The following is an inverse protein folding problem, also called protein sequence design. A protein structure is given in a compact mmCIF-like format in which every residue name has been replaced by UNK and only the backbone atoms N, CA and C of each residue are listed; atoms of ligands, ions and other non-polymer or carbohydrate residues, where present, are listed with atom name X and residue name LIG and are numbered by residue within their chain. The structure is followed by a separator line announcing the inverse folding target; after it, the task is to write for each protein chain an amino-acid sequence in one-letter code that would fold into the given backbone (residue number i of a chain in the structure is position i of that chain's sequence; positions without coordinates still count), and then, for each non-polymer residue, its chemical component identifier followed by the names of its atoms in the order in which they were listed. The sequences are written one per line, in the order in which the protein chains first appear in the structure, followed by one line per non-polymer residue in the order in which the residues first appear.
data_IF_447246063354
#
_entry.id   IF_447246063354
#
_cell.length_a   1.000
_cell.length_b   1.000
_cell.length_c   1.000
_cell.angle_alpha   90.00
_cell.angle_beta   90.00
_cell.angle_gamma   90.00
#
_symmetry.space_group_name_H-M   'P 1'
#
loop_
_entity.id
_entity.type
_entity.pdbx_description
1 polymer ?
#
# COMPACT_ATOMS: atom_id res chain seq x y z
N UNK A 1 -7.01 -6.79 -67.54
CA UNK A 1 -6.97 -7.87 -65.78
C UNK A 1 -6.04 -7.86 -65.21
N UNK A 2 -5.65 -8.07 -63.63
CA UNK A 2 -4.73 -8.10 -62.83
C UNK A 2 -3.89 -6.44 -62.39
N UNK A 3 -4.52 -5.85 -61.50
CA UNK A 3 -3.63 -5.06 -60.74
C UNK A 3 -2.74 -6.00 -59.48
N UNK A 4 -1.79 -5.05 -59.84
CA UNK A 4 -0.33 -5.68 -58.28
C UNK A 4 -0.92 -5.48 -57.00
N UNK A 5 -0.89 -6.73 -56.59
CA UNK A 5 -1.14 -7.08 -55.16
C UNK A 5 0.06 -6.46 -54.25
N UNK A 6 -0.79 -5.20 -53.59
CA UNK A 6 0.77 -4.79 -52.49
C UNK A 6 0.32 -5.09 -51.88
N UNK A 7 1.87 -6.06 -51.18
CA UNK A 7 2.13 -6.91 -49.56
C UNK A 7 2.04 -5.34 -48.80
N UNK A 8 1.51 -5.55 -47.48
CA UNK A 8 1.27 -3.78 -46.83
C UNK A 8 0.68 -5.10 -45.74
N UNK A 9 1.58 -5.96 -45.09
CA UNK A 9 1.26 -6.78 -43.86
C UNK A 9 2.24 -6.50 -42.87
N UNK A 10 1.72 -5.97 -41.61
CA UNK A 10 2.60 -6.12 -40.32
C UNK A 10 3.94 -5.76 -40.11
N UNK A 11 3.99 -3.83 -40.16
CA UNK A 11 4.89 -3.17 -39.51
C UNK A 11 4.10 -2.70 -38.04
N UNK A 12 2.95 -2.67 -38.19
CA UNK A 12 2.11 -1.92 -37.14
C UNK A 12 2.49 -2.46 -35.35
N UNK A 13 2.63 -3.76 -35.25
CA UNK A 13 2.72 -4.72 -34.33
C UNK A 13 3.77 -4.55 -33.64
N UNK A 14 5.01 -4.54 -33.92
CA UNK A 14 6.21 -4.64 -33.87
C UNK A 14 6.56 -3.32 -32.52
N UNK A 15 6.02 -1.90 -33.13
CA UNK A 15 7.15 -1.04 -32.65
C UNK A 15 6.12 -0.44 -31.66
N UNK A 16 4.67 -0.98 -31.17
CA UNK A 16 3.90 -1.28 -29.90
C UNK A 16 4.40 -2.09 -28.50
N UNK A 17 4.98 -2.57 -28.87
CA UNK A 17 5.66 -3.80 -27.61
C UNK A 17 6.75 -3.16 -27.18
N UNK A 18 7.81 -3.03 -27.75
CA UNK A 18 8.58 -2.12 -27.75
C UNK A 18 8.46 -0.68 -26.87
N UNK A 19 7.74 0.57 -27.44
CA UNK A 19 7.40 1.58 -26.15
C UNK A 19 6.75 1.23 -25.16
N UNK A 20 6.65 -0.04 -24.78
CA UNK A 20 5.78 -0.13 -23.36
C UNK A 20 6.79 -1.15 -22.89
N UNK A 21 7.79 -1.93 -23.47
CA UNK A 21 8.24 -3.00 -22.84
C UNK A 21 9.47 -2.20 -22.41
N UNK A 22 10.29 -1.46 -23.02
CA UNK A 22 11.58 -0.57 -22.68
C UNK A 22 11.08 -0.15 -21.07
N UNK A 23 10.40 0.76 -20.94
CA UNK A 23 10.37 1.37 -19.61
C UNK A 23 9.67 0.13 -18.60
N UNK A 24 9.24 -0.56 -18.85
CA UNK A 24 8.46 -1.80 -17.99
C UNK A 24 10.25 -2.27 -17.55
N UNK A 25 10.88 -2.63 -18.42
CA UNK A 25 12.54 -3.45 -18.16
C UNK A 25 13.34 -2.24 -17.19
N UNK A 26 12.79 -0.77 -17.81
CA UNK A 26 13.74 0.12 -17.36
C UNK A 26 13.68 -0.50 -15.88
N UNK A 27 12.24 0.26 -15.40
CA UNK A 27 11.76 0.35 -13.72
C UNK A 27 12.54 -1.30 -12.92
N UNK A 28 12.23 -2.46 -13.63
CA UNK A 28 12.67 -3.44 -13.12
C UNK A 28 14.29 -3.29 -13.12
N UNK A 29 14.93 -3.14 -13.94
CA UNK A 29 16.56 -3.19 -13.86
C UNK A 29 17.23 -2.04 -12.69
N UNK A 30 15.96 -0.81 -12.93
CA UNK A 30 16.60 0.00 -12.20
C UNK A 30 16.40 -0.08 -10.37
N UNK A 31 15.29 -0.74 -10.11
CA UNK A 31 14.11 -1.35 -9.02
C UNK A 31 15.64 -2.44 -8.12
N UNK A 32 15.87 -3.66 -9.26
CA UNK A 32 17.26 -4.39 -8.92
C UNK A 32 18.61 -3.94 -8.73
N UNK A 33 18.77 -3.11 -9.37
CA UNK A 33 20.25 -2.23 -8.98
C UNK A 33 20.12 -1.54 -7.61
N UNK A 34 19.37 -0.57 -7.58
CA UNK A 34 18.89 0.20 -5.83
C UNK A 34 18.83 -1.28 -5.22
N UNK A 35 18.33 -2.43 -5.36
CA UNK A 35 17.65 -3.25 -4.33
C UNK A 35 19.58 -4.56 -4.00
N UNK A 36 20.16 -4.22 -4.66
CA UNK A 36 21.34 -5.03 -4.92
C UNK A 36 22.13 -4.67 -3.96
N UNK A 37 23.02 -5.48 -2.89
CA UNK A 37 24.01 -5.21 -2.19
C UNK A 37 25.16 -4.61 -2.68
N UNK A 38 26.04 -3.76 -2.25
CA UNK A 38 26.45 -2.56 -2.85
C UNK A 38 27.88 -2.96 -2.60
N UNK A 39 29.41 -3.17 -3.14
CA UNK A 39 30.50 -3.29 -2.79
C UNK A 39 30.13 -2.11 -1.45
N UNK A 40 31.87 -2.76 -0.67
CA UNK A 40 32.68 -2.41 0.21
C UNK A 40 32.85 -0.82 0.23
N UNK A 41 32.35 -0.09 0.64
CA UNK A 41 32.28 1.60 0.63
C UNK A 41 31.46 2.18 -0.16
N UNK A 42 30.39 1.45 -0.41
CA UNK A 42 29.31 2.16 -1.52
C UNK A 42 28.17 2.02 -0.94
N UNK A 43 26.99 3.19 -0.89
CA UNK A 43 25.65 3.24 -0.19
C UNK A 43 24.94 3.87 -0.98
N UNK A 44 23.83 2.94 -1.19
CA UNK A 44 22.27 3.12 -1.46
C UNK A 44 21.86 4.66 -1.35
N UNK A 45 22.11 5.45 -0.23
CA UNK A 45 22.24 6.34 0.19
C UNK A 45 22.79 7.42 -0.94
N UNK A 46 24.01 7.18 -1.62
CA UNK A 46 24.40 8.06 -2.60
C UNK A 46 23.44 8.16 -3.92
N UNK A 47 23.14 6.96 -4.25
CA UNK A 47 22.32 6.88 -5.55
C UNK A 47 21.14 7.45 -5.45
N UNK A 48 20.23 7.28 -4.28
CA UNK A 48 18.92 7.51 -3.92
C UNK A 48 18.35 8.21 -4.14
N UNK A 49 18.83 9.83 -4.01
CA UNK A 49 18.13 10.78 -4.55
C UNK A 49 17.42 10.72 -5.73
N UNK A 50 18.01 9.85 -6.74
CA UNK A 50 18.18 9.94 -8.14
C UNK A 50 16.77 9.13 -8.40
N UNK A 51 16.97 7.88 -7.71
CA UNK A 51 15.87 7.07 -7.99
C UNK A 51 14.64 7.25 -7.35
N UNK A 52 13.88 7.77 -6.08
CA UNK A 52 13.65 8.97 -5.48
C UNK A 52 12.70 9.81 -6.23
N UNK A 53 13.61 10.51 -6.39
CA UNK A 53 12.91 11.84 -7.56
C UNK A 53 12.63 10.72 -9.02
N UNK A 54 13.14 10.11 -9.26
CA UNK A 54 12.52 9.78 -10.84
C UNK A 54 11.28 8.72 -10.18
N UNK A 55 10.96 8.19 -8.99
CA UNK A 55 9.72 7.69 -8.96
C UNK A 55 8.88 8.38 -8.15
N UNK A 56 9.13 9.32 -7.75
CA UNK A 56 8.01 10.00 -7.47
C UNK A 56 7.22 11.19 -8.46
N UNK A 57 8.19 11.70 -9.60
CA UNK A 57 8.09 11.67 -10.99
C UNK A 57 6.99 11.22 -11.88
N UNK A 58 7.25 9.81 -11.84
CA UNK A 58 6.60 8.99 -12.57
C UNK A 58 5.41 8.38 -11.61
N UNK A 59 5.04 8.65 -10.41
CA UNK A 59 3.50 8.77 -10.01
C UNK A 59 2.91 9.69 -9.70
N UNK A 60 3.40 10.86 -10.04
CA UNK A 60 3.16 12.46 -10.26
C UNK A 60 2.33 12.18 -11.14
N UNK A 61 2.93 11.96 -12.36
CA UNK A 61 2.51 12.14 -13.56
C UNK A 61 1.38 10.65 -14.11
N UNK A 62 1.59 9.56 -13.46
CA UNK A 62 0.37 8.71 -13.01
C UNK A 62 -0.91 9.40 -12.36
N UNK A 63 -0.68 9.76 -11.49
CA UNK A 63 -1.70 10.85 -10.09
C UNK A 63 -2.57 12.16 -11.89
N UNK A 64 -1.35 12.86 -12.09
CA UNK A 64 -1.79 13.80 -12.95
C UNK A 64 -3.05 13.09 -14.57
N UNK A 65 -2.91 11.67 -14.41
CA UNK A 65 -3.39 11.46 -15.72
C UNK A 65 -3.09 10.54 -16.89
N UNK A 66 -1.59 10.67 -16.76
CA UNK A 66 -0.97 10.40 -17.76
C UNK A 66 -0.59 8.68 -17.41
N UNK A 67 -0.19 8.47 -18.40
CA UNK A 67 -0.13 6.62 -19.01
C UNK A 67 -1.12 5.96 -18.67
N UNK A 68 -2.76 6.22 -18.73
CA UNK A 68 -3.96 6.17 -18.24
C UNK A 68 -3.90 4.59 -19.02
N UNK A 69 -3.60 4.29 -20.39
CA UNK A 69 -3.82 3.53 -21.28
C UNK A 69 -2.45 2.56 -20.47
N UNK A 70 -1.65 2.69 -20.49
CA UNK A 70 -0.62 1.64 -19.82
C UNK A 70 -0.34 0.90 -18.70
N UNK A 71 -1.14 -0.19 -19.13
CA UNK A 71 -1.89 -1.18 -17.62
C UNK A 71 -0.20 -1.81 -16.86
N UNK A 72 0.38 -2.42 -17.77
CA UNK A 72 1.81 -2.92 -17.48
C UNK A 72 3.03 -1.58 -16.69
N UNK A 73 3.00 -0.77 -17.38
CA UNK A 73 3.45 -0.22 -16.80
C UNK A 73 3.10 0.24 -15.14
N UNK A 74 2.00 0.85 -15.01
CA UNK A 74 1.28 1.49 -13.98
C UNK A 74 1.28 0.18 -12.37
N UNK A 75 1.05 -1.16 -13.23
CA UNK A 75 1.18 -2.51 -12.57
C UNK A 75 2.72 -2.24 -11.65
N UNK A 76 3.55 -2.22 -12.92
CA UNK A 76 5.09 -2.03 -12.52
C UNK A 76 5.75 -1.06 -11.67
N UNK A 77 5.08 0.07 -12.24
CA UNK A 77 5.14 1.11 -10.91
C UNK A 77 5.17 0.96 -9.47
N UNK A 78 3.85 0.68 -9.78
CA UNK A 78 3.12 0.48 -8.09
C UNK A 78 4.21 -0.44 -7.54
N UNK A 79 4.39 -2.20 -8.18
CA UNK A 79 5.23 -3.23 -7.38
C UNK A 79 6.41 -2.98 -6.97
N UNK A 80 7.55 -2.35 -7.76
CA UNK A 80 8.48 -1.94 -7.95
C UNK A 80 8.53 -0.72 -6.84
N UNK A 81 7.63 0.48 -6.69
CA UNK A 81 7.69 1.13 -5.35
C UNK A 81 7.30 0.62 -4.13
N UNK A 82 6.36 -0.24 -3.71
CA UNK A 82 6.65 -1.15 -2.90
C UNK A 82 7.63 -2.37 -2.61
N UNK A 83 8.38 -2.77 -3.42
CA UNK A 83 9.67 -3.41 -3.42
C UNK A 83 10.89 -2.40 -2.67
N UNK A 84 11.05 -1.09 -3.43
CA UNK A 84 11.48 0.00 -2.61
C UNK A 84 11.78 0.08 -1.75
N UNK A 85 10.38 0.27 -0.40
CA UNK A 85 9.53 0.34 0.33
C UNK A 85 10.22 -0.36 1.17
N UNK A 86 10.01 -2.65 0.98
CA UNK A 86 10.23 -3.30 1.67
C UNK A 86 11.83 -3.79 1.86
N UNK A 87 11.95 -3.07 0.94
CA UNK A 87 13.84 -3.33 0.95
C UNK A 87 14.55 -2.89 1.73
N UNK A 88 14.41 -1.31 1.65
CA UNK A 88 15.32 -0.06 1.83
C UNK A 88 14.66 0.69 3.29
N UNK A 89 13.65 0.10 3.60
CA UNK A 89 12.81 0.71 4.94
C UNK A 89 14.19 0.71 5.78
N UNK A 90 14.52 -0.63 5.83
CA UNK A 90 15.88 -0.90 7.11
C UNK A 90 16.84 0.52 7.37
N UNK A 91 17.15 1.56 6.08
CA UNK A 91 17.90 2.59 6.32
C UNK A 91 16.94 3.63 6.61
N UNK A 92 17.26 4.29 7.65
CA UNK A 92 16.83 5.41 8.48
C UNK A 92 16.58 6.95 7.61
N UNK A 93 17.84 6.34 6.90
CA UNK A 93 18.01 7.61 6.35
C UNK A 93 16.89 7.83 5.01
N UNK A 94 16.47 6.75 4.40
CA UNK A 94 15.63 6.64 3.42
C UNK A 94 14.32 6.48 3.77
N UNK A 95 13.74 6.10 5.12
CA UNK A 95 12.18 6.16 5.31
C UNK A 95 11.30 7.32 4.95
N UNK A 96 11.94 8.74 5.40
CA UNK A 96 10.82 10.15 5.40
C UNK A 96 10.42 9.87 3.64
N UNK A 97 11.12 9.76 2.65
CA UNK A 97 11.23 9.46 1.08
C UNK A 97 10.48 8.13 0.31
N UNK A 98 10.68 7.19 1.13
CA UNK A 98 10.04 5.98 0.99
C UNK A 98 8.43 6.39 1.78
N UNK A 99 7.89 6.86 2.82
CA UNK A 99 7.22 7.05 2.86
C UNK A 99 6.36 8.15 2.33
N UNK A 100 7.10 9.26 1.43
CA UNK A 100 6.81 9.81 0.53
C UNK A 100 5.81 9.08 -0.65
N UNK A 101 6.65 8.10 -1.21
CA UNK A 101 6.60 7.14 -2.13
C UNK A 101 5.16 6.55 -1.85
N UNK A 102 4.88 5.95 -0.70
CA UNK A 102 3.55 5.15 -0.38
C UNK A 102 2.33 6.65 -0.31
N UNK A 103 2.70 7.80 0.35
CA UNK A 103 1.71 8.73 0.27
C UNK A 103 1.31 9.34 -1.26
N UNK A 104 1.91 8.99 -2.40
CA UNK A 104 1.65 8.94 -3.75
C UNK A 104 0.83 8.07 -4.44
N UNK A 105 0.97 6.61 -4.09
CA UNK A 105 0.29 5.16 -4.37
C UNK A 105 -0.97 5.92 -3.73
N UNK A 106 -1.53 6.38 -2.58
CA UNK A 106 -2.03 6.33 -1.66
C UNK A 106 -3.09 7.67 -2.32
N UNK A 107 -2.64 8.68 -3.53
CA UNK A 107 -2.86 9.73 -4.17
C UNK A 107 -3.30 9.34 -5.45
N UNK A 108 -2.81 7.65 -6.32
CA UNK A 108 -3.48 7.39 -7.33
C UNK A 108 -5.11 8.16 -7.69
N UNK A 109 -5.37 7.88 -9.01
CA UNK A 109 -6.82 7.79 -9.30
C UNK A 109 -8.04 6.68 -9.33
N UNK A 110 -8.88 7.28 -8.67
CA UNK A 110 -9.73 5.91 -8.02
C UNK A 110 -9.81 4.74 -8.44
N UNK A 111 -10.44 5.00 -10.20
CA UNK A 111 -10.18 3.79 -10.49
C UNK A 111 -8.90 3.11 -10.84
N UNK A 112 -7.65 3.77 -11.39
CA UNK A 112 -6.53 2.97 -11.19
C UNK A 112 -6.31 2.00 -10.00
N UNK A 113 -6.75 2.90 -8.58
CA UNK A 113 -6.41 2.56 -7.93
C UNK A 113 -6.68 1.20 -6.80
N UNK A 114 -8.14 1.42 -7.34
CA UNK A 114 -9.07 0.13 -7.52
C UNK A 114 -8.79 -1.05 -7.96
N UNK A 115 -8.34 -0.83 -9.41
CA UNK A 115 -7.74 -1.95 -9.91
C UNK A 115 -6.50 -2.53 -9.42
N UNK A 116 -5.61 -1.97 -8.90
CA UNK A 116 -3.94 -2.63 -8.29
C UNK A 116 -4.32 -2.65 -6.73
N UNK A 117 -5.20 -2.45 -6.22
CA UNK A 117 -6.00 -2.57 -4.55
C UNK A 117 -5.06 -3.77 -3.83
N UNK A 118 -5.22 -4.63 -4.90
CA UNK A 118 -4.80 -6.21 -4.10
C UNK A 118 -3.38 -6.46 -4.19
N UNK A 119 -2.71 -5.77 -4.98
CA UNK A 119 -1.22 -5.79 -5.48
C UNK A 119 -0.58 -4.73 -4.09
N UNK A 120 -1.61 -3.71 -3.99
CA UNK A 120 -0.63 -2.51 -3.01
C UNK A 120 -0.95 -3.53 -1.27
N UNK A 121 -2.37 -4.10 -1.05
CA UNK A 121 -2.53 -4.40 0.06
C UNK A 121 -1.60 -5.82 0.05
N UNK A 122 -1.30 -7.08 -0.51
CA UNK A 122 -0.34 -7.43 -0.78
C UNK A 122 1.14 -6.86 -0.30
N UNK A 123 1.66 -5.99 -0.84
CA UNK A 123 2.78 -5.44 -0.40
C UNK A 123 2.76 -4.79 0.71
N UNK A 124 1.55 -3.94 1.39
CA UNK A 124 1.49 -3.95 2.61
C UNK A 124 1.89 -4.71 3.61
N UNK A 125 1.30 -5.79 3.31
CA UNK A 125 1.66 -7.19 4.15
C UNK A 125 2.83 -7.65 4.51
N UNK A 126 3.55 -7.57 3.44
CA UNK A 126 5.28 -7.64 3.39
C UNK A 126 5.69 -6.83 3.95
N UNK A 127 5.95 -5.61 3.73
CA UNK A 127 5.96 -4.44 4.38
C UNK A 127 5.77 -4.83 5.94
N UNK A 128 4.62 -4.88 6.41
CA UNK A 128 4.46 -4.90 7.60
C UNK A 128 5.07 -6.16 7.92
N UNK A 129 5.03 -7.15 7.96
CA UNK A 129 5.57 -8.29 8.21
C UNK A 129 7.25 -8.71 8.58
N UNK A 130 7.87 -7.87 7.45
CA UNK A 130 8.90 -7.05 7.65
C UNK A 130 9.96 -6.55 8.37
N UNK A 131 8.76 -5.25 8.88
CA UNK A 131 9.40 -4.34 9.61
C UNK A 131 8.91 -3.52 10.67
N UNK A 132 9.74 -2.90 11.41
CA UNK A 132 9.06 -2.51 12.51
C UNK A 132 9.35 -1.06 11.88
N UNK A 133 7.74 -0.46 11.73
CA UNK A 133 7.72 0.72 11.24
C UNK A 133 7.43 1.99 12.11
N UNK A 134 8.22 3.04 12.31
CA UNK A 134 8.44 4.01 12.94
C UNK A 134 6.73 4.57 12.74
N UNK A 135 6.31 5.42 13.89
CA UNK A 135 4.63 5.80 13.75
C UNK A 135 4.48 6.81 12.22
N UNK A 136 5.37 7.22 11.47
CA UNK A 136 4.99 8.34 10.76
C UNK A 136 4.69 7.31 9.24
N UNK A 137 5.61 5.92 9.53
CA UNK A 137 4.91 4.75 8.57
C UNK A 137 3.74 4.11 9.03
N UNK A 138 3.06 4.13 10.19
CA UNK A 138 1.57 3.11 10.06
C UNK A 138 0.85 4.64 10.33
N UNK A 139 0.76 5.49 10.04
CA UNK A 139 0.27 6.40 9.28
C UNK A 139 0.10 6.21 7.97
N UNK A 140 1.11 5.89 7.22
CA UNK A 140 0.89 6.26 5.86
C UNK A 140 0.24 4.52 5.59
N UNK A 141 0.47 3.69 6.21
CA UNK A 141 -0.55 2.44 5.95
C UNK A 141 -1.92 2.72 6.43
N UNK A 142 -2.53 2.87 7.48
CA UNK A 142 -3.62 3.15 7.65
C UNK A 142 -4.33 4.07 6.85
N UNK A 143 -3.75 5.31 5.73
CA UNK A 143 -4.77 5.71 4.73
C UNK A 143 -4.42 4.68 3.49
N UNK A 144 -3.73 4.26 3.26
CA UNK A 144 -3.64 2.99 1.94
C UNK A 144 -4.38 1.82 2.54
N UNK A 145 -4.95 1.27 3.72
CA UNK A 145 -5.76 0.69 4.20
C UNK A 145 -7.60 1.14 3.94
N UNK A 146 -7.63 2.18 4.58
CA UNK A 146 -8.60 2.62 4.65
C UNK A 146 -8.84 3.01 2.52
N UNK A 147 -8.25 3.34 1.99
CA UNK A 147 -8.36 3.27 0.51
C UNK A 147 -8.74 1.90 -0.27
N UNK A 148 -8.09 1.04 0.41
CA UNK A 148 -8.53 -0.13 0.35
C UNK A 148 -9.65 -0.60 0.30
N UNK A 149 -10.13 -0.21 1.84
CA UNK A 149 -11.67 -0.86 2.07
C UNK A 149 -12.58 -0.03 1.30
N UNK A 150 -12.47 0.86 1.19
CA UNK A 150 -13.25 2.17 -0.20
C UNK A 150 -13.66 1.56 -1.24
N UNK A 151 -12.57 0.61 -1.65
CA UNK A 151 -12.34 0.24 -3.22
C UNK A 151 -13.47 -1.01 -3.61
N UNK A 152 -14.82 -0.68 -4.79
CA UNK A 152 -15.58 -1.61 -4.52
C UNK A 152 -15.25 -3.05 -5.46
N UNK A 153 -16.00 -4.56 -5.04
CA UNK A 153 -15.33 -5.20 -5.69
C UNK A 153 -14.17 -5.99 -5.42
N UNK A 154 -13.27 -5.17 -4.70
CA UNK A 154 -11.77 -6.30 -4.01
C UNK A 154 -11.96 -6.89 -3.46
N UNK A 155 -12.21 -7.98 -3.55
CA UNK A 155 -12.34 -9.45 -2.38
C UNK A 155 -10.80 -9.58 -2.12
N UNK A 156 -10.26 -9.87 -2.76
CA UNK A 156 -8.74 -10.52 -2.58
C UNK A 156 -7.80 -8.99 -2.07
N UNK A 157 -8.54 -7.70 -2.43
CA UNK A 157 -7.35 -6.48 -1.81
C UNK A 157 -7.89 -6.20 0.13
N UNK A 158 -9.44 -6.76 -0.18
CA UNK A 158 -9.84 -6.69 1.48
C UNK A 158 -9.27 -7.85 2.20
N UNK A 159 -9.09 -9.05 1.46
CA UNK A 159 -8.62 -10.14 2.61
C UNK A 159 -7.58 -9.38 2.60
N UNK A 160 -6.28 -9.78 1.97
CA UNK A 160 -4.86 -8.70 2.25
C UNK A 160 -4.84 -7.68 3.05
N UNK A 161 -5.57 -6.83 2.76
CA UNK A 161 -5.62 -5.83 4.16
C UNK A 161 -5.89 -5.80 4.80
N UNK A 162 -7.03 -6.51 5.49
CA UNK A 162 -7.55 -6.95 6.63
C UNK A 162 -6.26 -7.89 7.00
N UNK A 163 -5.54 -8.42 6.50
CA UNK A 163 -4.12 -9.55 7.32
C UNK A 163 -3.67 -8.67 7.87
N UNK A 164 -2.90 -7.75 7.07
CA UNK A 164 -2.58 -6.10 8.28
C UNK A 164 -2.90 -6.24 8.98
N UNK A 165 -4.39 -6.00 9.07
CA UNK A 165 -4.52 -5.57 10.82
C UNK A 165 -4.18 -6.89 11.71
N UNK A 166 -4.92 -7.63 11.25
CA UNK A 166 -4.80 -9.18 11.74
C UNK A 166 -3.49 -9.57 11.99
N UNK A 167 -2.49 -8.99 11.48
CA UNK A 167 -0.68 -9.55 11.86
C UNK A 167 -0.44 -8.68 13.51
N UNK A 168 -1.24 -7.06 13.45
CA UNK A 168 -0.78 -6.35 14.40
C UNK A 168 -1.57 -6.54 15.63
N UNK A 169 -3.05 -7.31 15.27
CA UNK A 169 -4.25 -7.81 16.00
C UNK A 169 -3.91 -9.35 16.96
N UNK A 170 -3.24 -10.12 16.55
CA UNK A 170 -2.81 -11.59 16.96
C UNK A 170 -1.64 -11.41 17.85
N UNK A 171 -0.77 -10.14 17.58
CA UNK A 171 0.55 -10.00 18.98
C UNK A 171 0.26 -9.10 19.71
N UNK A 172 0.49 -9.70 20.97
CA UNK A 172 0.08 -8.25 21.86
C UNK A 172 1.25 -7.54 22.09
N UNK A 173 2.56 -7.76 21.50
CA UNK A 173 3.36 -6.72 21.44
C UNK A 173 3.29 -5.59 20.37
N UNK A 174 2.76 -6.24 19.27
CA UNK A 174 2.63 -4.92 18.58
C UNK A 174 1.43 -4.52 18.69
N UNK A 175 0.47 -5.27 19.38
CA UNK A 175 -1.05 -4.03 19.49
C UNK A 175 -0.63 -3.16 20.53
N UNK A 176 0.15 -3.41 21.78
CA UNK A 176 0.90 -2.42 22.75
C UNK A 176 1.70 -1.68 22.60
N UNK A 177 2.41 -1.73 20.94
CA UNK A 177 3.38 -1.08 20.08
C UNK A 177 1.94 0.41 19.51
N UNK A 178 1.05 -0.33 18.80
CA UNK A 178 0.03 0.54 18.17
C UNK A 178 -0.91 1.47 19.15
N UNK A 179 -0.52 0.71 20.52
CA UNK A 179 -1.71 1.71 21.39
C UNK A 179 -0.37 2.57 22.31
N UNK A 180 0.87 2.82 22.33
CA UNK A 180 1.93 3.59 22.92
C UNK A 180 2.17 4.64 21.62
N UNK A 181 2.38 4.33 20.79
CA UNK A 181 1.98 5.07 19.38
C UNK A 181 0.64 6.10 18.79
N UNK A 182 -0.57 5.92 19.84
CA UNK A 182 -1.64 6.51 19.95
C UNK A 182 -2.17 6.48 18.60
N UNK A 183 -1.73 5.05 17.78
CA UNK A 183 -2.44 4.78 16.58
C UNK A 183 -3.92 3.64 16.50
N UNK A 184 -4.68 3.95 17.83
CA UNK A 184 -5.30 2.72 18.26
C UNK A 184 -6.59 3.86 17.47
N UNK A 185 -7.14 5.13 17.55
CA UNK A 185 -8.25 5.30 16.76
C UNK A 185 -8.11 4.86 14.78
N UNK A 186 -7.29 4.71 14.07
CA UNK A 186 -6.99 4.50 12.26
C UNK A 186 -7.40 3.37 12.71
N UNK A 187 -6.53 2.62 13.55
CA UNK A 187 -6.72 1.01 13.42
C UNK A 187 -8.47 0.44 13.61
N UNK A 188 -9.07 1.59 14.41
CA UNK A 188 -10.79 0.82 14.88
C UNK A 188 -11.66 1.71 13.82
N UNK A 189 -10.81 2.84 12.95
CA UNK A 189 -11.43 3.43 12.34
C UNK A 189 -11.69 2.50 10.75
N UNK A 190 -9.93 1.72 10.68
CA UNK A 190 -9.92 1.17 9.72
C UNK A 190 -10.62 0.05 9.36
N UNK A 191 -10.99 -0.46 10.47
CA UNK A 191 -11.17 -2.15 10.93
C UNK A 191 -12.95 -1.72 10.31
N UNK A 192 -13.50 -0.52 10.83
CA UNK A 192 -15.22 -0.13 10.71
C UNK A 192 -15.57 -0.48 9.38
N UNK A 193 -13.88 0.64 8.36
CA UNK A 193 -14.23 0.73 7.35
C UNK A 193 -14.50 -0.81 6.32
N UNK A 194 -13.44 -1.92 6.48
CA UNK A 194 -13.77 -2.79 6.43
C UNK A 194 -14.80 -3.94 6.56
N UNK A 195 -15.68 -3.74 8.21
CA UNK A 195 -16.59 -3.94 8.40
C UNK A 195 -17.68 -3.69 8.25
N UNK A 196 -17.94 -2.72 7.21
CA UNK A 196 -18.67 -2.37 6.01
C UNK A 196 -19.00 -2.85 4.64
N UNK A 197 -17.72 -3.47 4.33
CA UNK A 197 -17.77 -3.86 3.17
C UNK A 197 -18.62 -5.55 2.77
N UNK A 198 -19.44 -5.77 1.85
CA UNK A 198 -20.13 -7.03 1.65
C UNK A 198 -19.24 -8.01 1.19
N UNK A 199 -18.17 -8.36 1.82
CA UNK A 199 -16.93 -9.74 2.17
C UNK A 199 -16.79 -10.50 3.10
N UNK A 200 -16.28 -11.49 2.68
CA UNK A 200 -15.97 -12.34 3.77
C UNK A 200 -14.93 -11.54 4.68
N UNK A 201 -14.00 -10.65 4.15
CA UNK A 201 -13.00 -9.87 5.51
C UNK A 201 -13.90 -8.90 6.19
N UNK A 202 -15.12 -8.25 6.10
CA UNK A 202 -16.06 -7.96 6.71
C UNK A 202 -16.20 -8.50 8.10
N UNK A 203 -16.61 -9.89 7.87
CA UNK A 203 -16.92 -10.88 9.34
C UNK A 203 -15.68 -10.74 10.13
N UNK A 204 -14.66 -11.10 9.70
CA UNK A 204 -13.21 -11.26 10.25
C UNK A 204 -13.01 -10.12 11.21
N UNK A 205 -13.19 -8.47 10.75
CA UNK A 205 -12.92 -7.41 11.05
C UNK A 205 -13.97 -7.28 11.92
N UNK A 206 -15.28 -7.61 11.95
CA UNK A 206 -16.38 -7.45 12.72
C UNK A 206 -16.33 -8.13 13.97
N UNK A 207 -15.42 -9.60 13.89
CA UNK A 207 -15.28 -10.52 15.19
C UNK A 207 -13.78 -9.57 15.66
N UNK A 208 -12.77 -9.21 15.28
CA UNK A 208 -12.21 -8.13 16.08
C UNK A 208 -12.84 -6.85 17.00
N UNK A 209 -13.39 -6.51 15.90
CA UNK A 209 -14.02 -5.19 16.67
C UNK A 209 -14.57 -5.84 18.22
N UNK A 210 -16.08 -6.80 17.49
CA UNK A 210 -16.19 -7.42 18.81
C UNK A 210 -15.65 -8.05 20.07
N UNK A 211 -14.10 -8.53 19.67
CA UNK A 211 -13.55 -8.40 21.02
C UNK A 211 -11.99 -7.70 21.31
N UNK A 212 -12.15 -6.26 20.84
CA UNK A 212 -11.32 -5.17 20.80
C UNK A 212 -12.28 -4.48 22.03
N UNK A 213 -13.41 -3.78 21.69
CA UNK A 213 -14.08 -3.13 21.92
C UNK A 213 -14.47 -3.41 23.60
N UNK A 214 -14.81 -4.05 23.76
CA UNK A 214 -14.93 -4.90 25.48
C UNK A 214 -13.98 -4.89 26.21
N UNK A 215 -13.13 -5.52 25.65
CA UNK A 215 -11.72 -5.90 26.56
C UNK A 215 -11.06 -4.19 26.92
N UNK A 216 -10.95 -3.35 25.79
CA UNK A 216 -10.87 -2.10 26.48
C UNK A 216 -11.54 -1.30 27.11
N UNK A 217 -12.58 -1.18 27.15
CA UNK A 217 -13.66 -0.64 27.59
C UNK A 217 -13.70 -1.18 29.48
N UNK A 218 -13.08 -2.07 29.86
CA UNK A 218 -13.11 -3.07 30.93
C UNK A 218 -11.32 -2.74 31.46
N UNK A 219 -10.90 -1.85 30.81
CA UNK A 219 -9.20 -1.44 31.07
C UNK A 219 -8.80 -2.68 31.09
N UNK A 220 -8.67 -3.80 30.43
CA UNK A 220 -7.98 -5.42 30.85
C UNK A 220 -6.75 -5.34 29.83
N UNK A 221 -6.52 -4.18 28.50
CA UNK A 221 -5.52 -3.62 28.08
C UNK A 221 -5.00 -2.32 28.42
N UNK A 222 -3.80 -2.31 29.21
CA UNK A 222 -3.23 -1.08 29.52
C UNK A 222 -3.40 0.36 28.41
N UNK A 223 -4.39 1.10 28.11
CA UNK A 223 -4.61 2.01 27.28
C UNK A 223 -3.31 2.99 28.19
N UNK A 224 -2.38 4.02 27.67
CA UNK A 224 -2.23 5.64 27.35
C UNK A 224 -3.64 6.10 27.40
N UNK A 225 -3.44 6.77 28.97
CA UNK A 225 -4.85 7.33 29.35
C UNK A 225 -5.73 8.55 28.17
N UNK A 226 -6.59 7.61 27.76
CA UNK A 226 -7.26 8.15 26.70
C UNK A 226 -8.23 8.86 27.17
N UNK A 227 -8.40 10.57 26.94
CA UNK A 227 -10.31 10.92 27.67
C UNK A 227 -11.05 10.19 27.42
N UNK A 228 -12.30 10.40 28.44
CA UNK A 228 -13.64 9.59 28.09
C UNK A 228 -14.54 9.84 27.39
N UNK A 229 -14.10 10.70 26.33
CA UNK A 229 -15.31 11.44 25.21
C UNK A 229 -14.10 10.86 23.63
N UNK A 230 -13.08 10.20 23.97
CA UNK A 230 -12.91 9.58 22.54
C UNK A 230 -13.38 8.44 22.23
N UNK A 231 -13.63 7.37 23.17
CA UNK A 231 -14.36 6.24 23.18
C UNK A 231 -15.49 6.44 23.17
N UNK A 232 -16.98 7.06 23.73
CA UNK A 232 -18.04 7.55 23.29
C UNK A 232 -18.73 7.45 21.78
N UNK A 233 -17.96 8.23 21.04
CA UNK A 233 -17.72 8.29 19.28
C UNK A 233 -17.76 6.62 18.83
N UNK A 234 -16.95 6.17 19.53
CA UNK A 234 -16.76 4.53 19.30
C UNK A 234 -17.70 3.30 19.23
N UNK A 235 -18.55 3.57 20.21
CA UNK A 235 -19.68 3.18 20.55
C UNK A 235 -21.25 2.95 19.77
N UNK A 236 -21.31 1.84 19.28
CA UNK A 236 -22.42 1.87 18.41
C UNK A 236 -23.32 1.60 19.49
N UNK A 237 -24.54 1.97 19.69
CA UNK A 237 -25.57 1.36 20.69
C UNK A 237 -25.98 -0.25 19.99
N UNK A 238 -25.61 -1.44 20.71
CA UNK A 238 -26.28 -2.10 20.49
C UNK A 238 -28.06 -1.86 20.63
N UNK A 239 -29.08 -2.28 19.60
CA UNK A 239 -29.81 -1.85 19.56
C UNK A 239 -30.57 -2.49 20.74
N UNK A 240 -31.41 -1.78 21.34
CA UNK A 240 -32.82 -1.86 21.85
C UNK A 240 -33.75 -2.67 21.21
#
# INVERSE_FOLDING_TARGET
GSAGAGSRRTEGAAADWHEVADPVFGLELLTNMTCMPLGPGQSVSQIWPLVSTHFERLLQYVIGGGGSSERQFIERLIVNTLRLCIRLVGNAELVPTLLTLMQHLAKLPAGLFATYSERVACGLLVLVKETNLPHSGLVAIFALLKRISDCPGGAGACSAGLEVLNSWLTDDQELSRLLSLQQFPELLTTLKAFARQPTSAAVTALGHLSSLVPQLARGARCLPQAHPGQWQSLWVPTLY
#
